data_IF_753222526971
#
_entry.id   IF_753222526971
#
_cell.length_a   1.000
_cell.length_b   1.000
_cell.length_c   1.000
_cell.angle_alpha   90.00
_cell.angle_beta   90.00
_cell.angle_gamma   90.00
#
_symmetry.space_group_name_H-M   'P 1'
#
loop_
_entity.id
_entity.type
_entity.pdbx_description
1 polymer ?
#
# COMPACT_ATOMS: atom_id res chain seq x y z
N UNK A 1 -15.14 -23.94 23.91
CA UNK A 1 -13.95 -23.78 23.95
C UNK A 1 -13.56 -22.90 22.74
N UNK A 2 -13.96 -21.37 23.16
CA UNK A 2 -13.50 -20.69 21.42
C UNK A 2 -12.83 -19.45 22.23
N UNK A 3 -11.58 -19.92 22.75
CA UNK A 3 -10.64 -18.92 23.13
C UNK A 3 -9.19 -19.14 22.18
N UNK A 4 -9.39 -19.25 20.90
CA UNK A 4 -8.32 -18.77 19.69
C UNK A 4 -8.41 -17.26 19.88
N UNK A 5 -7.46 -16.68 20.19
CA UNK A 5 -7.10 -15.47 19.79
C UNK A 5 -7.60 -14.86 18.45
N UNK A 6 -8.80 -14.49 17.89
CA UNK A 6 -9.05 -14.12 16.79
C UNK A 6 -8.17 -12.94 16.16
N UNK A 7 -8.22 -12.83 14.86
CA UNK A 7 -6.84 -12.20 14.33
C UNK A 7 -7.56 -11.09 13.64
N UNK A 8 -7.34 -9.85 14.26
CA UNK A 8 -8.07 -8.63 13.72
C UNK A 8 -7.18 -8.12 12.67
N UNK A 9 -7.78 -7.26 12.00
CA UNK A 9 -7.30 -7.13 10.46
C UNK A 9 -8.12 -5.30 9.87
N UNK A 10 -7.88 -5.40 8.85
CA UNK A 10 -8.59 -4.05 8.03
C UNK A 10 -9.29 -4.96 6.62
N UNK A 11 -10.11 -4.79 6.07
CA UNK A 11 -10.56 -4.43 4.68
C UNK A 11 -10.86 -2.61 4.58
N UNK A 12 -9.66 -2.80 3.14
CA UNK A 12 -9.84 -1.80 2.11
C UNK A 12 -10.02 -1.94 1.20
N UNK A 13 -11.34 -1.23 0.67
CA UNK A 13 -11.31 -0.43 -0.64
C UNK A 13 -10.55 0.25 -1.25
N UNK A 14 -9.66 -0.19 -2.69
CA UNK A 14 -9.21 1.11 -3.06
C UNK A 14 -9.23 0.85 -4.76
N UNK A 15 -9.92 2.27 -5.11
CA UNK A 15 -10.51 2.47 -5.90
C UNK A 15 -9.63 2.11 -7.42
N UNK A 16 -9.58 2.24 -8.76
CA UNK A 16 -8.55 2.07 -9.74
C UNK A 16 -7.75 3.21 -9.43
N UNK A 17 -6.36 3.29 -9.68
CA UNK A 17 -5.78 4.42 -10.23
C UNK A 17 -6.03 5.11 -11.02
N UNK A 18 -6.53 6.72 -10.97
CA UNK A 18 -6.21 7.62 -12.17
C UNK A 18 -4.80 7.84 -12.44
N UNK A 19 -4.47 6.70 -13.21
CA UNK A 19 -2.62 7.39 -13.62
C UNK A 19 -2.63 8.54 -14.65
N UNK A 20 -1.79 9.29 -13.82
CA UNK A 20 -1.41 10.82 -14.49
C UNK A 20 -0.16 10.59 -15.29
N UNK A 21 -0.23 11.63 -15.82
CA UNK A 21 1.06 11.70 -17.00
C UNK A 21 2.33 11.87 -16.39
N UNK A 22 2.77 12.23 -15.16
CA UNK A 22 3.31 12.59 -13.99
C UNK A 22 4.38 11.06 -13.16
N UNK A 23 3.76 9.96 -13.19
CA UNK A 23 3.58 8.86 -12.57
C UNK A 23 3.30 8.60 -11.11
N UNK A 24 2.05 9.91 -10.65
CA UNK A 24 2.00 9.84 -9.55
C UNK A 24 0.67 9.66 -9.46
N UNK A 25 -0.05 8.74 -8.44
CA UNK A 25 -1.65 8.12 -7.99
C UNK A 25 -2.33 9.17 -6.76
N UNK A 26 -3.43 9.66 -7.16
CA UNK A 26 -4.18 10.29 -5.73
C UNK A 26 -5.78 9.10 -5.55
N UNK A 27 -5.82 8.79 -4.71
CA UNK A 27 -7.01 7.53 -4.51
C UNK A 27 -8.10 7.88 -3.04
N UNK A 28 -9.12 8.28 -3.60
CA UNK A 28 -10.30 7.50 -1.71
C UNK A 28 -10.02 5.91 -1.75
N UNK A 29 -9.31 5.80 -0.17
CA UNK A 29 -9.70 4.30 0.06
C UNK A 29 -10.61 4.55 1.01
N UNK A 30 -11.30 3.28 1.58
CA UNK A 30 -12.12 3.12 2.50
C UNK A 30 -11.62 1.87 3.46
N UNK A 31 -11.46 1.92 4.86
CA UNK A 31 -10.87 1.23 5.21
C UNK A 31 -11.75 0.99 6.39
N UNK A 32 -12.06 -0.45 6.58
CA UNK A 32 -12.95 -1.13 7.35
C UNK A 32 -12.25 -2.18 8.43
N UNK A 33 -12.12 -1.35 9.68
CA UNK A 33 -11.71 -2.52 10.96
C UNK A 33 -12.81 -4.14 10.96
N UNK A 34 -11.40 -5.08 11.33
CA UNK A 34 -12.44 -6.11 11.32
C UNK A 34 -11.76 -6.89 12.90
N UNK A 35 -12.67 -7.88 13.09
CA UNK A 35 -11.85 -7.77 15.20
C UNK A 35 -11.95 -9.48 14.62
N UNK A 36 -11.97 -10.02 13.78
CA UNK A 36 -11.43 -11.44 12.82
C UNK A 36 -11.67 -11.75 11.60
N UNK A 37 -10.26 -12.20 10.48
CA UNK A 37 -10.14 -11.77 9.72
C UNK A 37 -10.69 -13.06 8.67
N UNK A 38 -10.92 -14.50 9.75
CA UNK A 38 -11.28 -15.29 9.44
C UNK A 38 -12.51 -15.51 8.65
N UNK A 39 -13.46 -14.95 9.94
CA UNK A 39 -14.96 -15.01 9.45
C UNK A 39 -15.31 -14.11 8.39
N UNK A 40 -14.32 -12.86 8.12
CA UNK A 40 -14.41 -11.53 6.82
C UNK A 40 -14.14 -12.21 5.79
N UNK A 41 -13.09 -13.01 5.84
CA UNK A 41 -12.65 -14.12 4.21
C UNK A 41 -13.85 -15.00 3.94
N UNK A 42 -14.39 -15.48 4.97
CA UNK A 42 -15.30 -16.41 4.69
C UNK A 42 -16.85 -15.64 4.51
N UNK A 43 -17.00 -14.33 4.75
CA UNK A 43 -18.41 -13.46 4.37
C UNK A 43 -17.70 -13.42 2.65
N UNK A 44 -16.55 -12.58 2.43
CA UNK A 44 -16.29 -12.32 1.11
C UNK A 44 -16.52 -13.40 0.19
N UNK A 45 -15.93 -14.55 0.55
CA UNK A 45 -16.19 -15.74 -0.22
C UNK A 45 -17.44 -16.07 -0.89
N UNK A 46 -18.71 -16.23 0.42
CA UNK A 46 -20.10 -16.31 0.07
C UNK A 46 -20.93 -15.08 -0.40
N UNK A 47 -20.18 -13.62 -0.73
CA UNK A 47 -21.08 -13.10 -1.62
C UNK A 47 -20.44 -12.95 -3.21
N UNK A 48 -19.54 -13.67 -3.25
CA UNK A 48 -18.99 -14.52 -4.57
C UNK A 48 -17.79 -13.60 -4.77
N UNK A 49 -16.73 -12.99 -3.76
CA UNK A 49 -15.11 -12.91 -4.13
C UNK A 49 -14.40 -14.23 -4.24
N UNK A 50 -13.40 -14.41 -4.63
CA UNK A 50 -11.79 -15.28 -4.75
C UNK A 50 -10.78 -14.64 -4.34
N UNK A 51 -10.13 -15.48 -3.64
CA UNK A 51 -8.83 -15.08 -3.16
C UNK A 51 -8.22 -14.95 -4.42
N UNK A 52 -7.54 -13.79 -5.46
CA UNK A 52 -6.68 -13.41 -6.27
C UNK A 52 -5.18 -14.08 -5.48
N UNK A 53 -5.13 -12.94 -4.77
CA UNK A 53 -2.77 -13.65 -4.41
C UNK A 53 -3.05 -13.16 -2.95
N UNK A 54 -2.26 -13.91 -2.24
CA UNK A 54 -1.34 -13.63 -0.71
C UNK A 54 -0.49 -13.13 -0.88
N UNK A 55 -0.59 -11.93 -0.03
CA UNK A 55 0.65 -10.61 -0.04
C UNK A 55 1.31 -10.89 1.06
N UNK A 56 2.51 -11.42 1.96
CA UNK A 56 3.24 -11.58 2.59
C UNK A 56 4.42 -10.31 2.70
N UNK A 57 4.47 -9.71 3.59
CA UNK A 57 5.44 -8.29 3.85
C UNK A 57 5.57 -7.97 5.18
N UNK A 58 7.14 -7.46 5.31
CA UNK A 58 7.21 -7.02 6.44
C UNK A 58 7.49 -5.07 6.32
N UNK A 59 7.05 -4.68 7.29
CA UNK A 59 7.05 -3.01 6.75
C UNK A 59 7.37 -2.64 7.99
N UNK A 60 7.96 -1.36 7.36
CA UNK A 60 8.73 -0.16 8.48
C UNK A 60 7.83 1.01 8.01
N UNK A 61 7.29 1.88 8.91
CA UNK A 61 7.33 3.10 8.87
C UNK A 61 8.38 4.08 9.98
N UNK A 62 8.23 5.24 8.59
CA UNK A 62 9.15 6.34 9.27
C UNK A 62 8.37 7.73 8.40
N UNK A 63 8.74 8.43 9.27
CA UNK A 63 8.06 10.21 9.07
C UNK A 63 9.30 10.64 9.17
N UNK A 64 9.00 11.65 7.81
CA UNK A 64 10.02 12.90 7.58
C UNK A 64 9.51 14.26 7.14
N UNK A 65 9.25 15.37 8.12
CA UNK A 65 8.76 16.08 7.72
C UNK A 65 7.07 15.68 7.44
N UNK A 66 6.49 16.30 6.70
CA UNK A 66 4.69 16.12 6.15
C UNK A 66 5.17 14.56 5.10
N UNK A 67 6.23 13.88 5.12
CA UNK A 67 6.17 12.69 4.10
C UNK A 67 6.54 11.36 4.99
N UNK A 68 5.29 10.49 4.53
CA UNK A 68 5.66 9.08 4.94
C UNK A 68 6.11 8.33 4.27
N UNK A 69 7.03 7.74 4.84
CA UNK A 69 8.18 7.32 4.24
C UNK A 69 8.00 5.28 4.62
N UNK A 70 7.62 4.07 3.82
CA UNK A 70 7.53 2.97 4.01
C UNK A 70 8.90 2.33 3.43
N UNK A 71 9.30 1.19 4.45
CA UNK A 71 9.94 0.28 3.65
C UNK A 71 9.29 -1.04 3.72
N UNK A 72 9.07 -1.72 2.63
CA UNK A 72 8.02 -2.99 2.52
C UNK A 72 9.12 -4.52 2.26
N UNK A 73 9.89 -5.60 3.04
CA UNK A 73 10.52 -6.48 2.09
C UNK A 73 8.87 -7.01 1.80
N UNK A 74 8.96 -7.42 0.46
CA UNK A 74 7.72 -8.52 0.43
C UNK A 74 8.18 -9.67 -0.15
N UNK A 75 7.44 -10.48 0.62
CA UNK A 75 7.83 -11.86 -0.13
C UNK A 75 7.84 -12.49 -1.79
N UNK A 76 8.77 -12.90 -1.88
CA UNK A 76 8.97 -13.27 -3.51
C UNK A 76 9.31 -11.82 -4.27
N UNK A 77 8.78 -10.42 -4.16
CA UNK A 77 9.02 -9.60 -4.94
C UNK A 77 10.20 -8.57 -4.18
N UNK A 78 10.81 -9.06 -2.97
CA UNK A 78 12.05 -7.76 -2.63
C UNK A 78 11.85 -6.48 -2.22
N UNK A 79 12.74 -5.33 -2.17
CA UNK A 79 12.21 -4.53 -1.16
C UNK A 79 12.17 -3.64 -2.00
N UNK A 80 10.97 -2.88 -1.14
CA UNK A 80 10.38 -1.45 -2.02
C UNK A 80 10.45 -0.07 -0.90
N UNK A 81 10.38 0.69 -1.58
CA UNK A 81 10.54 2.21 -0.78
C UNK A 81 9.29 2.87 -1.68
N UNK A 82 8.26 3.41 -0.34
CA UNK A 82 7.39 3.85 -0.92
C UNK A 82 7.32 5.43 0.16
N UNK A 83 7.04 6.45 -0.83
CA UNK A 83 7.02 7.60 -0.14
C UNK A 83 5.71 9.00 -0.61
N UNK A 84 4.77 9.06 0.56
CA UNK A 84 3.64 9.77 0.64
C UNK A 84 3.42 10.40 1.44
N UNK A 85 3.03 11.95 0.67
CA UNK A 85 2.87 13.35 1.25
C UNK A 85 1.40 13.46 1.58
N UNK A 86 1.09 13.90 2.34
CA UNK A 86 -0.62 14.27 2.95
C UNK A 86 -0.97 15.79 2.75
N UNK A 87 -1.22 16.06 1.49
CA UNK A 87 -1.32 17.61 1.66
C UNK A 87 -2.81 18.08 1.28
N UNK A 88 -3.43 19.37 1.35
CA UNK A 88 -4.19 20.11 0.88
C UNK A 88 -4.31 20.31 -0.69
N UNK A 89 -2.99 20.44 -0.96
CA UNK A 89 -2.72 20.81 -2.53
C UNK A 89 -1.92 19.61 -2.77
N UNK A 90 -2.25 19.12 -4.08
CA UNK A 90 -1.68 18.17 -4.86
C UNK A 90 0.04 18.81 -5.24
N UNK A 91 0.05 19.95 -5.60
CA UNK A 91 1.64 20.46 -6.26
C UNK A 91 2.37 20.67 -4.81
N UNK A 92 1.71 20.91 -3.53
CA UNK A 92 2.47 20.70 -2.43
C UNK A 92 2.98 19.53 -1.91
N UNK A 93 1.85 18.62 -2.31
CA UNK A 93 2.21 17.30 -1.95
C UNK A 93 3.67 17.00 -2.89
N UNK A 94 3.40 16.86 -4.02
CA UNK A 94 4.39 16.59 -5.34
C UNK A 94 5.79 17.22 -5.24
N UNK A 95 6.20 18.83 -4.64
CA UNK A 95 7.19 19.52 -4.24
C UNK A 95 7.73 18.54 -2.95
N UNK A 96 7.54 18.43 -2.11
CA UNK A 96 7.54 17.58 -0.91
C UNK A 96 8.32 16.33 -0.88
N UNK A 97 7.58 15.52 -1.86
CA UNK A 97 8.26 14.11 -2.59
C UNK A 97 9.50 14.56 -3.24
N UNK A 98 9.74 15.22 -4.15
CA UNK A 98 10.86 15.67 -5.01
C UNK A 98 12.08 16.48 -3.99
N UNK A 99 11.73 17.29 -3.39
CA UNK A 99 12.92 17.52 -2.38
C UNK A 99 13.14 16.39 -1.18
N UNK A 100 12.22 15.46 -1.07
CA UNK A 100 12.53 14.28 -0.07
C UNK A 100 13.79 13.28 -0.98
N UNK A 101 13.37 12.71 -2.21
CA UNK A 101 13.76 12.20 -2.99
C UNK A 101 15.51 12.54 -3.29
N UNK A 102 15.63 14.12 -3.49
CA UNK A 102 16.95 14.79 -3.41
C UNK A 102 17.57 14.73 -2.20
N UNK A 103 17.32 14.66 -1.43
CA UNK A 103 17.60 14.71 -0.06
C UNK A 103 18.28 13.06 0.10
N UNK A 104 18.03 12.09 0.10
CA UNK A 104 17.55 10.25 0.00
C UNK A 104 18.31 10.06 -1.23
N UNK A 105 18.80 11.17 -2.53
CA UNK A 105 19.77 10.43 -3.07
C UNK A 105 18.78 8.94 -3.91
N UNK A 106 17.95 9.78 -3.64
CA UNK A 106 16.84 8.16 -4.98
C UNK A 106 16.22 8.91 -6.12
N UNK A 107 16.88 10.23 -7.09
CA UNK A 107 16.55 10.77 -8.34
C UNK A 107 17.02 9.84 -9.09
N UNK A 108 17.79 8.78 -9.30
CA UNK A 108 18.12 8.08 -10.26
C UNK A 108 17.80 6.26 -9.95
N UNK A 109 16.94 5.89 -8.81
CA UNK A 109 16.25 4.75 -8.68
C UNK A 109 15.17 4.32 -9.92
N UNK A 110 15.17 3.44 -10.31
CA UNK A 110 13.71 2.64 -11.12
C UNK A 110 12.29 2.93 -10.19
N UNK A 111 12.20 3.86 -10.33
CA UNK A 111 10.22 3.81 -10.14
C UNK A 111 9.67 2.53 -10.48
N UNK A 112 8.73 1.87 -9.85
CA UNK A 112 8.19 0.43 -10.19
C UNK A 112 6.38 1.20 -9.70
N UNK A 113 6.01 1.11 -10.70
CA UNK A 113 4.72 1.93 -11.08
C UNK A 113 3.11 0.72 -11.00
N UNK A 114 3.72 -0.99 -11.11
CA UNK A 114 3.01 -1.95 -10.62
C UNK A 114 2.63 -1.89 -9.12
N UNK A 115 1.04 -1.94 -8.96
CA UNK A 115 0.99 -2.44 -7.42
C UNK A 115 1.55 -3.90 -7.14
N UNK A 116 1.67 -4.49 -5.78
CA UNK A 116 2.64 -5.58 -5.67
C UNK A 116 1.94 -6.80 -5.92
N UNK A 117 0.31 -6.84 -5.73
CA UNK A 117 -0.32 -8.05 -6.39
C UNK A 117 -0.11 -8.10 -7.94
N UNK A 118 0.37 -7.23 -8.65
CA UNK A 118 0.63 -7.00 -10.20
C UNK A 118 1.98 -7.87 -10.16
N UNK A 119 2.79 -6.92 -9.55
CA UNK A 119 4.43 -7.75 -9.78
C UNK A 119 4.57 -9.14 -9.46
N UNK A 120 3.68 -9.84 -8.41
CA UNK A 120 3.61 -10.88 -8.01
C UNK A 120 2.37 -11.81 -8.93
N UNK A 121 1.74 -11.16 -9.90
CA UNK A 121 1.06 -12.41 -10.91
C UNK A 121 1.55 -12.19 -11.47
N UNK A 122 2.81 -11.08 -12.34
CA UNK A 122 3.48 -11.15 -13.46
C UNK A 122 4.82 -11.85 -13.59
N UNK A 123 4.81 -13.10 -12.78
CA UNK A 123 6.01 -13.98 -12.67
C UNK A 123 5.71 -15.75 -12.98
#
# INVERSE_FOLDING_TARGET
NLSGDLKSGEITYKPPSTKMDDGHFAKIETNLQIFDVDTAKDFLRLIGNEILVEIIKERAYYQINDCHIVIDKVDGAGFFLEIEAMDSSREKGLQKIEDLNDVLGLNKKRIENRPYRDILLSR
#
